data_IF_421248803724
#
_entry.id   IF_421248803724
#
_cell.length_a   1.000
_cell.length_b   1.000
_cell.length_c   1.000
_cell.angle_alpha   90.00
_cell.angle_beta   90.00
_cell.angle_gamma   90.00
#
_symmetry.space_group_name_H-M   'P 1'
#
loop_
_entity.id
_entity.type
_entity.pdbx_description
1 polymer ?
#
# COMPACT_ATOMS: atom_id res chain seq x y z
N UNK A 1 23.47 -18.03 -0.28
CA UNK A 1 22.18 -17.97 0.64
C UNK A 1 21.53 -16.96 0.40
N UNK A 2 20.24 -16.73 0.23
CA UNK A 2 19.18 -15.96 0.09
C UNK A 2 18.61 -15.05 1.50
N UNK A 3 19.20 -14.21 2.00
CA UNK A 3 18.93 -14.03 3.26
C UNK A 3 17.84 -13.09 3.14
N UNK A 4 16.18 -13.18 3.61
CA UNK A 4 15.22 -11.99 3.69
C UNK A 4 16.19 -11.31 3.79
N UNK A 5 15.31 -10.27 2.39
CA UNK A 5 16.08 -8.80 2.48
C UNK A 5 15.01 -8.00 4.15
N UNK A 6 15.54 -7.52 5.17
CA UNK A 6 14.79 -7.27 6.16
C UNK A 6 14.19 -6.44 5.92
N UNK A 7 12.81 -6.04 6.51
CA UNK A 7 11.54 -5.17 5.68
C UNK A 7 12.09 -3.85 6.55
N UNK A 8 12.30 -2.81 6.10
CA UNK A 8 12.60 -1.50 6.96
C UNK A 8 11.24 -0.41 6.86
N UNK A 9 11.07 0.39 7.66
CA UNK A 9 10.61 1.67 7.98
C UNK A 9 11.44 2.54 7.39
N UNK A 10 11.16 3.85 6.82
CA UNK A 10 11.62 4.79 6.26
C UNK A 10 10.42 6.06 6.64
N UNK A 11 11.36 7.11 7.41
CA UNK A 11 10.45 8.00 7.43
C UNK A 11 11.66 9.04 6.76
N UNK A 12 10.43 9.98 5.90
CA UNK A 12 11.10 11.00 4.73
C UNK A 12 10.49 12.27 5.29
N UNK A 13 11.59 12.98 5.04
CA UNK A 13 11.26 14.53 5.00
C UNK A 13 10.56 15.30 4.87
N UNK A 14 9.57 14.60 3.91
CA UNK A 14 8.22 15.11 4.29
C UNK A 14 7.32 15.11 5.09
N UNK A 15 7.64 14.10 5.93
CA UNK A 15 6.41 13.42 7.19
C UNK A 15 5.98 12.30 6.74
N UNK A 16 6.06 11.69 5.53
CA UNK A 16 5.26 10.16 5.25
C UNK A 16 6.53 9.33 5.99
N UNK A 17 5.54 8.26 6.53
CA UNK A 17 6.26 7.34 6.83
C UNK A 17 6.13 5.66 5.58
N UNK A 18 7.08 5.18 5.38
CA UNK A 18 6.95 4.16 4.61
C UNK A 18 7.39 2.88 4.74
N UNK A 19 6.75 1.64 4.83
CA UNK A 19 7.88 0.34 5.03
C UNK A 19 7.91 -0.61 4.15
N UNK A 20 9.08 -0.97 3.58
CA UNK A 20 9.30 -1.45 2.46
C UNK A 20 10.66 -2.76 2.49
N UNK A 21 11.16 -3.32 1.49
CA UNK A 21 11.92 -3.88 1.22
C UNK A 21 13.61 -2.93 0.64
N UNK A 22 14.11 -2.92 1.85
CA UNK A 22 15.13 -1.51 1.23
C UNK A 22 16.12 -2.33 0.78
N UNK A 23 16.83 -2.37 -0.53
CA UNK A 23 18.18 -2.72 -0.68
C UNK A 23 19.41 -3.01 -0.19
N UNK A 24 20.65 -3.43 -0.32
CA UNK A 24 21.65 -3.84 0.03
C UNK A 24 22.59 -2.79 0.58
N UNK A 25 22.34 -2.16 -0.77
CA UNK A 25 23.44 -0.84 -1.30
C UNK A 25 22.71 0.43 -1.42
N UNK A 26 23.81 1.39 -1.06
CA UNK A 26 23.34 2.88 -1.19
C UNK A 26 23.82 3.02 -2.64
N UNK A 27 23.24 3.40 -4.28
CA UNK A 27 24.49 3.26 -5.34
C UNK A 27 23.79 5.22 -5.61
N UNK A 28 24.93 5.62 -6.10
CA UNK A 28 24.90 6.97 -6.20
C UNK A 28 23.91 8.17 -5.07
N UNK A 29 24.20 7.78 -4.39
CA UNK A 29 23.29 8.78 -2.84
C UNK A 29 22.01 8.11 -3.07
N UNK A 30 21.66 7.18 -3.71
CA UNK A 30 19.91 6.70 -3.58
C UNK A 30 20.06 5.38 -2.91
N UNK A 31 18.98 5.41 -1.91
CA UNK A 31 18.46 4.19 -1.08
C UNK A 31 16.96 3.23 -3.00
N UNK A 32 17.49 2.12 -2.55
CA UNK A 32 16.42 0.91 -3.80
C UNK A 32 15.55 0.71 -2.81
N UNK A 33 14.19 1.10 -2.65
CA UNK A 33 12.71 0.85 -2.08
C UNK A 33 12.06 -0.26 -3.02
N UNK A 34 11.95 -1.68 -2.91
CA UNK A 34 11.30 -2.36 -3.26
C UNK A 34 9.75 -2.52 -2.53
N UNK A 35 8.50 -2.45 -3.23
CA UNK A 35 7.84 -2.79 -2.77
C UNK A 35 7.04 -1.50 -1.25
N UNK A 36 7.10 -0.70 -2.09
CA UNK A 36 6.91 0.51 -0.65
C UNK A 36 5.40 0.64 -0.27
N UNK A 37 5.02 0.70 0.90
CA UNK A 37 3.55 0.75 1.40
C UNK A 37 3.94 1.41 2.39
N UNK A 38 2.94 2.46 2.51
CA UNK A 38 2.31 4.15 3.01
C UNK A 38 1.92 3.33 4.33
N UNK A 39 2.56 3.90 5.39
CA UNK A 39 2.12 3.54 7.03
C UNK A 39 1.50 4.71 7.46
N UNK A 40 -0.25 4.32 7.60
CA UNK A 40 -1.00 5.79 7.81
C UNK A 40 -1.47 4.88 9.30
N UNK A 41 -1.92 5.67 10.32
CA UNK A 41 -2.13 5.51 12.12
C UNK A 41 -3.56 6.58 11.74
N UNK A 42 -4.74 5.69 11.67
CA UNK A 42 -6.44 5.96 11.49
C UNK A 42 -6.65 5.90 13.16
N UNK A 43 -7.30 6.52 13.62
CA UNK A 43 -7.82 6.90 14.83
C UNK A 43 -9.56 6.93 14.42
N UNK A 44 -9.65 6.05 15.50
CA UNK A 44 -11.51 5.36 15.15
C UNK A 44 -12.62 5.26 16.65
N UNK A 45 -13.27 6.22 16.37
CA UNK A 45 -13.78 6.62 17.89
C UNK A 45 -14.90 5.62 18.10
N UNK A 46 -14.87 4.91 18.95
CA UNK A 46 -16.02 3.27 18.95
C UNK A 46 -16.21 3.89 20.45
N UNK A 47 -17.57 3.17 20.86
CA UNK A 47 -18.38 3.18 22.21
C UNK A 47 -17.52 2.90 23.38
N UNK A 48 -16.35 2.38 23.01
CA UNK A 48 -15.55 1.84 24.30
C UNK A 48 -14.10 3.11 23.98
N UNK A 49 -14.22 4.03 23.00
CA UNK A 49 -13.18 5.29 23.49
C UNK A 49 -12.37 5.03 21.74
N UNK A 50 -11.23 5.81 21.85
CA UNK A 50 -10.42 5.95 20.54
C UNK A 50 -9.54 5.19 20.24
N UNK A 51 -9.57 4.30 19.34
CA UNK A 51 -8.98 2.91 18.79
C UNK A 51 -8.10 3.40 17.66
N UNK A 52 -6.23 3.76 17.88
CA UNK A 52 -5.88 3.45 16.65
C UNK A 52 -5.52 2.28 15.64
N UNK A 53 -5.23 2.51 14.76
CA UNK A 53 -5.37 1.11 13.74
C UNK A 53 -4.03 1.71 12.76
N UNK A 54 -3.18 0.74 12.31
CA UNK A 54 -2.52 1.19 11.35
C UNK A 54 -2.94 0.02 9.86
N UNK A 55 -2.74 1.25 8.19
CA UNK A 55 -3.46 0.79 7.35
C UNK A 55 -1.95 0.39 6.55
N UNK A 56 -1.59 -0.34 5.85
CA UNK A 56 -1.00 -0.18 4.95
C UNK A 56 -1.48 0.21 3.41
N UNK A 57 -0.95 0.80 2.54
CA UNK A 57 -1.11 0.85 1.28
C UNK A 57 0.05 1.36 0.42
N UNK A 58 -0.47 1.21 -1.33
CA UNK A 58 0.88 1.44 -2.01
C UNK A 58 1.30 2.89 -1.99
N UNK A 59 2.43 3.08 -1.72
CA UNK A 59 3.19 4.29 -1.94
C UNK A 59 2.92 4.95 -3.42
N UNK A 60 2.57 6.12 -3.53
CA UNK A 60 2.04 6.48 -4.77
C UNK A 60 1.58 5.71 -5.82
N UNK A 61 0.95 4.82 -5.47
CA UNK A 61 0.18 3.91 -6.05
C UNK A 61 -0.88 4.24 -6.88
N UNK A 62 -1.79 5.66 -6.67
CA UNK A 62 -2.71 6.21 -7.36
C UNK A 62 -2.05 6.57 -8.55
N UNK A 63 -0.97 6.99 -8.97
CA UNK A 63 -0.15 7.60 -9.60
C UNK A 63 0.55 6.07 -11.06
N UNK A 64 1.04 5.53 -10.30
CA UNK A 64 2.08 4.40 -10.99
C UNK A 64 1.84 3.17 -10.39
N UNK A 65 1.88 2.20 -11.42
CA UNK A 65 2.25 0.44 -10.76
C UNK A 65 3.57 0.19 -10.79
N UNK A 66 4.31 0.57 -10.86
CA UNK A 66 5.63 0.88 -10.47
C UNK A 66 6.16 0.58 -9.04
N UNK A 67 6.85 -0.68 -8.49
CA UNK A 67 6.97 -1.29 -7.58
C UNK A 67 8.10 -0.88 -6.68
N UNK A 68 9.49 -0.69 -7.97
CA UNK A 68 10.44 -0.28 -7.79
C UNK A 68 11.09 1.13 -7.57
N UNK A 69 11.63 1.92 -6.31
CA UNK A 69 11.87 3.12 -6.38
C UNK A 69 13.35 3.37 -6.34
N UNK A 70 13.43 4.70 -6.56
CA UNK A 70 15.20 4.75 -5.75
C UNK A 70 14.82 6.40 -5.29
N UNK A 71 15.34 6.69 -4.12
CA UNK A 71 15.14 7.63 -3.68
C UNK A 71 16.42 8.68 -3.12
N UNK A 72 16.80 9.88 -3.12
CA UNK A 72 17.75 10.28 -2.60
C UNK A 72 18.05 10.26 -1.17
N UNK A 73 19.12 9.68 -0.33
CA UNK A 73 19.24 9.57 1.23
C UNK A 73 19.40 11.02 1.64
N UNK A 74 19.73 12.08 1.01
CA UNK A 74 19.13 13.29 1.46
C UNK A 74 17.35 13.61 2.20
N UNK A 75 16.39 12.78 1.53
CA UNK A 75 15.46 13.23 1.11
C UNK A 75 14.77 11.80 2.60
N UNK A 76 15.52 10.96 3.05
CA UNK A 76 15.45 9.86 4.32
C UNK A 76 15.96 10.66 5.78
N UNK A 77 14.68 10.57 6.32
CA UNK A 77 15.47 11.14 7.76
C UNK A 77 15.89 9.91 9.17
N UNK A 78 15.22 8.96 8.50
CA UNK A 78 15.31 7.67 9.34
C UNK A 78 15.35 6.11 8.35
N UNK A 79 15.94 5.57 8.71
CA UNK A 79 15.52 3.87 8.83
C UNK A 79 15.88 3.09 9.53
N UNK A 80 14.82 1.95 9.88
CA UNK A 80 14.76 1.34 11.00
C UNK A 80 14.08 -0.05 10.76
N UNK A 81 14.52 -1.09 11.44
CA UNK A 81 14.03 -2.19 11.21
C UNK A 81 12.31 -2.30 11.55
N UNK A 82 11.67 -2.92 10.71
CA UNK A 82 10.26 -3.41 11.08
C UNK A 82 10.34 -4.63 12.13
N UNK A 83 8.96 -4.26 13.13
CA UNK A 83 8.74 -5.16 14.15
C UNK A 83 8.29 -6.53 13.36
N UNK A 84 8.68 -7.75 13.87
CA UNK A 84 8.35 -9.43 13.35
C UNK A 84 6.95 -8.94 12.83
N UNK A 85 5.59 -8.22 13.77
CA UNK A 85 4.15 -8.13 13.57
C UNK A 85 3.61 -7.64 12.19
N UNK A 86 5.06 -5.83 12.40
CA UNK A 86 4.93 -5.56 10.57
C UNK A 86 5.20 -5.99 9.68
N UNK A 87 6.05 -7.03 10.12
CA UNK A 87 6.55 -8.19 8.74
C UNK A 87 5.66 -8.83 8.09
N UNK A 88 5.29 -9.10 9.25
CA UNK A 88 4.04 -10.17 8.67
C UNK A 88 3.02 -9.54 8.07
N UNK A 89 2.50 -8.40 8.65
CA UNK A 89 1.36 -7.79 8.25
C UNK A 89 1.52 -7.10 6.81
N UNK A 90 2.78 -6.80 6.55
CA UNK A 90 3.66 -5.83 5.18
C UNK A 90 3.27 -6.84 4.53
N UNK A 91 3.72 -8.61 4.72
CA UNK A 91 3.91 -9.99 3.28
C UNK A 91 2.20 -10.22 3.21
N UNK A 92 1.75 -10.00 4.20
CA UNK A 92 -0.27 -10.26 4.31
C UNK A 92 -0.54 -9.07 2.87
N UNK A 93 -0.42 -8.14 3.30
CA UNK A 93 -1.06 -6.96 2.24
C UNK A 93 -0.29 -7.08 0.77
N UNK A 94 0.89 -7.07 0.71
CA UNK A 94 1.49 -7.31 -0.29
C UNK A 94 1.03 -8.53 -1.39
N UNK A 95 1.09 -9.85 -0.60
CA UNK A 95 0.07 -10.86 -1.35
C UNK A 95 -1.43 -10.74 -1.82
N UNK A 96 -2.01 -10.34 -0.76
CA UNK A 96 -3.57 -9.42 -1.38
C UNK A 96 -3.81 -8.06 -2.01
N UNK A 97 -2.82 -7.30 -2.60
CA UNK A 97 -2.30 -6.54 -3.68
C UNK A 97 -2.24 -7.16 -4.63
N UNK A 98 -1.41 -8.13 -4.74
CA UNK A 98 -0.79 -9.08 -5.74
C UNK A 98 -1.87 -10.23 -6.25
N UNK A 99 -2.62 -10.70 -5.33
CA UNK A 99 -4.12 -10.97 -5.86
C UNK A 99 -5.13 -10.48 -6.35
N UNK A 100 -5.51 -9.06 -6.24
CA UNK A 100 -6.41 -8.58 -6.99
C UNK A 100 -5.86 -7.89 -7.90
N UNK A 101 -4.37 -7.91 -8.27
CA UNK A 101 -4.20 -7.38 -9.87
C UNK A 101 -4.44 -8.52 -10.60
N UNK A 102 -3.90 -9.82 -10.19
CA UNK A 102 -4.42 -11.16 -11.01
C UNK A 102 -5.61 -11.37 -10.99
N UNK A 103 -6.83 -10.73 -10.60
CA UNK A 103 -8.15 -11.02 -10.57
C UNK A 103 -8.54 -9.98 -11.37
N UNK A 104 -7.88 -8.91 -11.62
CA UNK A 104 -9.02 -8.03 -12.08
C UNK A 104 -8.49 -8.66 -13.50
N UNK A 105 -9.79 -8.73 -14.66
CA UNK A 105 -9.28 -9.22 -16.02
C UNK A 105 -8.43 -8.32 -16.76
N UNK A 106 -7.50 -8.99 -17.35
CA UNK A 106 -6.27 -8.19 -18.37
C UNK A 106 -7.29 -7.30 -19.68
N UNK A 107 -7.14 -6.12 -19.39
CA UNK A 107 -7.50 -5.33 -20.77
C UNK A 107 -8.76 -6.27 -21.51
N UNK A 108 -9.71 -5.75 -21.43
CA UNK A 108 -10.91 -5.63 -22.96
C UNK A 108 -10.28 -5.12 -23.83
N UNK A 109 -9.61 -6.15 -24.80
CA UNK A 109 -9.20 -5.60 -26.07
C UNK A 109 -10.13 -4.61 -27.08
N UNK A 110 -9.67 -3.27 -27.04
CA UNK A 110 -10.42 -2.15 -27.71
C UNK A 110 -11.34 -2.68 -28.88
N UNK A 111 -12.76 -3.34 -28.74
CA UNK A 111 -13.31 -3.10 -29.86
C UNK A 111 -14.98 -3.97 -29.24
N UNK A 112 -15.83 -2.69 -28.21
CA UNK A 112 -17.11 -3.09 -28.86
C UNK A 112 -17.49 -1.77 -27.74
N UNK A 113 -18.66 -0.57 -28.68
CA UNK A 113 -18.94 0.49 -28.56
C UNK A 113 -20.55 -0.04 -27.32
N UNK A 114 -20.49 -0.20 -26.18
CA UNK A 114 -21.44 -0.35 -25.49
C UNK A 114 -21.85 0.38 -24.25
N UNK A 115 -22.37 1.31 -24.44
CA UNK A 115 -22.52 2.04 -23.28
C UNK A 115 -22.42 2.14 -21.72
N UNK A 116 -21.51 2.66 -20.76
CA UNK A 116 -22.16 3.08 -19.38
C UNK A 116 -23.27 1.98 -18.47
N UNK A 117 -22.55 1.43 -17.62
CA UNK A 117 -23.53 1.29 -16.74
C UNK A 117 -22.76 1.53 -15.26
N UNK A 118 -21.62 2.01 -14.72
CA UNK A 118 -20.81 2.03 -13.71
C UNK A 118 -21.86 2.77 -12.63
N UNK A 119 -22.93 3.41 -12.86
CA UNK A 119 -23.86 4.17 -11.95
C UNK A 119 -24.86 2.86 -10.94
N UNK A 120 -25.10 1.68 -11.49
CA UNK A 120 -25.83 0.74 -11.06
C UNK A 120 -25.28 0.12 -9.92
N UNK A 121 -24.05 -0.71 -10.06
CA UNK A 121 -23.08 -0.78 -8.84
C UNK A 121 -23.15 -0.37 -7.63
N UNK A 122 -22.86 0.90 -7.98
CA UNK A 122 -22.88 2.29 -6.92
C UNK A 122 -24.19 2.33 -5.72
N UNK A 123 -25.15 2.10 -6.67
CA UNK A 123 -26.65 2.25 -6.02
C UNK A 123 -27.28 1.21 -5.75
N UNK A 124 -26.42 -0.15 -5.97
CA UNK A 124 -26.53 -1.69 -5.03
C UNK A 124 -26.01 -1.19 -4.16
N UNK A 125 -24.69 -1.04 -3.79
CA UNK A 125 -23.88 -0.73 -2.19
C UNK A 125 -24.64 0.29 -1.40
N UNK A 126 -25.33 1.63 -2.24
CA UNK A 126 -26.38 2.86 -1.40
C UNK A 126 -27.20 2.06 -0.94
N UNK A 127 -28.11 0.87 -1.55
CA UNK A 127 -29.44 0.92 -1.31
C UNK A 127 -29.08 -0.77 -0.07
N UNK A 128 -28.64 -0.91 0.24
CA UNK A 128 -28.06 -2.49 0.89
C UNK A 128 -28.04 -2.13 2.03
N UNK A 129 -27.65 -0.77 2.28
CA UNK A 129 -27.45 -0.16 3.77
C UNK A 129 -28.68 0.09 4.79
N UNK A 130 -29.97 -0.25 4.55
CA UNK A 130 -31.06 0.09 5.29
C UNK A 130 -32.03 -0.90 5.25
N UNK A 131 -31.53 -1.70 6.63
CA UNK A 131 -32.77 -2.62 7.32
C UNK A 131 -31.58 -3.21 8.44
N UNK A 132 -31.93 -2.74 9.57
CA UNK A 132 -31.95 -3.27 10.93
C UNK A 132 -32.80 -2.67 11.85
N UNK A 133 -34.45 -3.27 11.94
CA UNK A 133 -35.26 -2.32 12.53
C UNK A 133 -35.53 -3.51 13.85
#
# INVERSE_FOLDING_TARGET
MNTPTPHKIIKLTNGEEIVCQLGNEIVNDEYQLNYPLKMEVRTQITNNGAIDSLNLSRWIGSYTKQSLFHIKTNHVLLVAEASEGLCRYYDHVIKEIKRLEKSRPMDMDEDDDGDIDDIELLNEILSSDDTIH
#
